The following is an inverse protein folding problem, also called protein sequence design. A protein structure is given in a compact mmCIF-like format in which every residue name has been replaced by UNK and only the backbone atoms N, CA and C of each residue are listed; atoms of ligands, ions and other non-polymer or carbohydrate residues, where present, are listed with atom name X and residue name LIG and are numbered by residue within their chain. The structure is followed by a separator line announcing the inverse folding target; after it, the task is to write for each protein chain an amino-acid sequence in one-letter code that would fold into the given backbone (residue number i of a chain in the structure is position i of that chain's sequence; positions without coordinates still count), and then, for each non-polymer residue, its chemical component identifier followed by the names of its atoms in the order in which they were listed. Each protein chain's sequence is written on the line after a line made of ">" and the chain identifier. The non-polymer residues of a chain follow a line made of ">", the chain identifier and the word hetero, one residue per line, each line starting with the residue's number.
data_IF_046908193696
#
_entry.id   IF_046908193696
#
_cell.length_a   1.000
_cell.length_b   1.000
_cell.length_c   1.000
_cell.angle_alpha   90.00
_cell.angle_beta   90.00
_cell.angle_gamma   90.00
#
_symmetry.space_group_name_H-M   'P 1'
#
loop_
_entity.id
_entity.type
_entity.pdbx_description
1 polymer ?
#
# COMPACT_ATOMS: atom_id res chain seq x y z
N UNK A 1 30.91 -1.23 -10.40
CA UNK A 1 30.35 0.11 -10.85
C UNK A 1 29.05 -0.09 -9.41
N UNK A 2 28.63 1.04 -8.93
CA UNK A 2 27.45 0.94 -8.01
C UNK A 2 25.89 0.86 -8.26
N UNK A 3 25.49 -0.07 -7.13
CA UNK A 3 24.26 -0.74 -7.60
C UNK A 3 23.44 0.75 -6.99
N UNK A 4 22.35 1.51 -8.02
CA UNK A 4 21.66 2.29 -7.92
C UNK A 4 19.54 1.44 -7.61
N UNK A 5 19.19 2.48 -6.64
CA UNK A 5 17.80 1.73 -6.69
C UNK A 5 17.04 2.93 -6.62
N UNK A 6 15.73 2.98 -7.69
CA UNK A 6 15.01 3.70 -7.96
C UNK A 6 13.65 3.85 -7.02
N UNK A 7 13.94 4.31 -5.82
CA UNK A 7 12.59 4.44 -5.05
C UNK A 7 13.05 4.10 -3.14
N UNK A 8 12.46 5.00 -2.46
CA UNK A 8 12.99 4.74 -0.92
C UNK A 8 12.02 4.76 -0.26
N UNK A 9 10.78 3.76 -0.61
CA UNK A 9 9.92 3.24 0.61
C UNK A 9 10.58 1.76 0.89
N UNK A 10 9.46 0.81 1.54
CA UNK A 10 9.82 0.16 2.26
C UNK A 10 11.13 -1.13 1.45
N UNK A 11 10.49 -1.77 0.08
CA UNK A 11 11.58 -2.31 -0.56
C UNK A 11 12.61 -1.91 -0.87
N UNK A 12 12.68 -1.08 -1.27
CA UNK A 12 14.45 0.20 -1.41
C UNK A 12 15.10 0.65 -0.23
N UNK A 13 14.40 1.12 0.84
CA UNK A 13 14.75 0.67 1.71
C UNK A 13 15.78 -0.63 2.51
N UNK A 14 15.07 -1.69 2.41
CA UNK A 14 15.41 -2.51 2.72
C UNK A 14 16.49 -3.49 1.78
N UNK A 15 16.30 -3.35 0.46
CA UNK A 15 17.22 -3.87 -0.51
C UNK A 15 18.61 -2.61 -0.14
N UNK A 16 18.41 -1.46 0.47
CA UNK A 16 20.00 -0.90 0.50
C UNK A 16 20.32 -1.37 1.79
N UNK A 17 19.83 -1.31 2.95
CA UNK A 17 20.78 -2.41 4.27
C UNK A 17 21.02 -3.27 3.80
N UNK A 18 20.46 -4.26 3.48
CA UNK A 18 21.03 -5.10 3.10
C UNK A 18 22.52 -5.57 2.04
N UNK A 19 22.23 -4.69 1.28
CA UNK A 19 23.68 -4.18 0.49
C UNK A 19 25.01 -3.50 1.11
N UNK A 20 24.42 -2.67 2.56
CA UNK A 20 24.99 -1.83 3.18
C UNK A 20 26.04 -2.85 4.10
N UNK A 21 24.94 -3.43 4.60
CA UNK A 21 25.53 -4.79 5.68
C UNK A 21 26.01 -6.12 5.24
N UNK A 22 26.39 -5.72 4.05
CA UNK A 22 27.55 -6.62 2.94
C UNK A 22 28.73 -5.90 2.55
N UNK A 23 28.40 -4.54 3.02
CA UNK A 23 29.94 -3.56 2.50
C UNK A 23 29.36 -2.92 0.92
N UNK A 24 28.54 -3.21 0.99
CA UNK A 24 28.27 -3.04 -0.57
C UNK A 24 27.80 -1.10 -0.89
N UNK A 25 28.73 -0.37 -1.06
CA UNK A 25 28.11 0.93 -1.33
C UNK A 25 26.83 1.04 -2.26
N UNK A 26 25.73 1.53 -2.34
CA UNK A 26 24.35 1.71 -2.82
C UNK A 26 23.91 3.09 -2.78
N UNK A 27 23.79 3.39 -4.15
CA UNK A 27 23.16 4.99 -4.15
C UNK A 27 21.23 4.79 -4.34
N UNK A 28 20.78 5.58 -3.11
CA UNK A 28 19.11 5.16 -2.97
C UNK A 28 18.17 6.53 -3.85
N UNK A 29 17.61 6.01 -5.03
CA UNK A 29 16.95 7.37 -5.52
C UNK A 29 15.56 7.48 -4.70
N UNK A 30 15.01 8.74 -5.06
CA UNK A 30 13.89 9.01 -4.77
C UNK A 30 13.13 10.35 -4.80
N UNK A 31 11.89 10.88 -5.64
CA UNK A 31 11.88 11.90 -5.68
C UNK A 31 10.84 12.86 -4.27
N UNK A 32 11.00 11.96 -2.88
CA UNK A 32 10.63 12.98 -1.86
C UNK A 32 11.20 12.01 -0.67
N UNK A 33 11.57 12.50 0.18
CA UNK A 33 11.82 12.00 1.37
C UNK A 33 11.02 10.78 1.75
N UNK A 34 12.17 9.64 2.52
CA UNK A 34 11.12 7.83 2.59
C UNK A 34 9.89 8.35 3.72
N UNK A 35 10.10 9.31 4.83
CA UNK A 35 8.65 10.03 5.45
C UNK A 35 7.69 10.08 4.70
N UNK A 36 7.61 9.74 3.14
CA UNK A 36 6.29 10.00 2.06
C UNK A 36 6.16 9.42 1.61
N UNK A 37 7.08 8.09 1.30
CA UNK A 37 6.73 7.16 0.51
C UNK A 37 5.27 6.59 1.10
N UNK A 38 4.39 5.66 0.39
CA UNK A 38 3.16 4.71 0.56
C UNK A 38 3.32 4.27 1.80
N UNK A 39 4.63 3.84 1.53
CA UNK A 39 5.26 2.33 2.47
C UNK A 39 4.55 3.03 4.20
N UNK A 40 4.42 4.26 4.84
CA UNK A 40 3.97 4.61 5.81
C UNK A 40 2.74 4.82 6.04
N UNK A 41 1.77 5.00 5.15
CA UNK A 41 0.70 4.66 5.31
C UNK A 41 0.01 3.40 5.48
N UNK A 42 0.61 2.52 5.75
CA UNK A 42 0.26 0.80 6.20
C UNK A 42 -0.19 0.62 6.94
N UNK A 43 -1.46 0.28 7.63
CA UNK A 43 -2.65 0.54 9.18
C UNK A 43 -2.05 -1.19 9.44
N UNK A 44 -2.37 -2.24 8.55
CA UNK A 44 -2.79 -3.75 8.57
C UNK A 44 -2.21 -4.42 8.80
N UNK A 45 -0.85 -4.69 8.96
CA UNK A 45 0.51 -5.50 9.79
C UNK A 45 1.08 -5.98 8.79
N UNK A 46 2.31 -7.15 9.13
CA UNK A 46 3.17 -7.98 8.40
C UNK A 46 2.46 -9.06 8.81
N UNK A 47 2.38 -10.26 7.99
CA UNK A 47 1.61 -11.60 8.02
C UNK A 47 3.45 -12.34 7.86
N UNK A 48 3.36 -13.25 8.97
CA UNK A 48 4.28 -14.09 9.33
C UNK A 48 4.00 -15.48 10.36
N UNK A 49 4.45 -16.62 10.51
CA UNK A 49 3.85 -17.58 10.69
C UNK A 49 5.02 -17.72 12.05
N UNK A 50 4.28 -17.04 12.75
CA UNK A 50 5.02 -17.08 14.38
C UNK A 50 4.06 -17.01 15.65
N UNK A 51 2.76 -17.16 15.28
CA UNK A 51 1.71 -17.60 16.23
C UNK A 51 2.21 -19.78 16.43
N UNK A 52 1.57 -20.18 17.75
CA UNK A 52 1.56 -21.29 17.96
C UNK A 52 0.66 -22.04 17.19
N UNK A 53 -0.31 -21.90 16.59
CA UNK A 53 -1.32 -22.85 16.15
C UNK A 53 -0.85 -21.95 14.64
N UNK A 54 0.33 -21.71 13.78
CA UNK A 54 0.62 -21.53 12.57
C UNK A 54 2.07 -22.05 11.83
N UNK A 55 2.24 -22.16 10.43
CA UNK A 55 3.04 -22.71 9.91
C UNK A 55 3.17 -21.59 8.26
N UNK A 56 5.15 -21.58 8.41
CA UNK A 56 5.11 -21.55 6.78
C UNK A 56 4.44 -21.83 5.57
N UNK A 57 4.37 -23.03 6.08
CA UNK A 57 3.36 -24.43 5.02
C UNK A 57 1.71 -23.78 4.84
N UNK A 58 0.71 -23.00 6.02
CA UNK A 58 -0.05 -22.62 6.30
C UNK A 58 -0.25 -21.87 5.81
N UNK A 59 0.71 -20.55 5.64
CA UNK A 59 0.57 -19.43 5.50
C UNK A 59 0.62 -19.09 3.62
N UNK A 60 1.67 -20.23 3.48
CA UNK A 60 1.65 -20.75 1.96
C UNK A 60 0.21 -21.01 1.21
N UNK A 61 -0.60 -21.88 1.88
CA UNK A 61 -1.78 -22.39 1.32
C UNK A 61 -2.81 -20.82 1.26
N UNK A 62 -3.06 -20.09 2.78
CA UNK A 62 -3.54 -19.38 2.63
C UNK A 62 -3.81 -17.93 1.19
N UNK A 63 -2.00 -17.95 0.97
CA UNK A 63 -2.05 -16.85 -0.07
C UNK A 63 -2.24 -17.49 -1.09
N UNK A 64 -1.72 -18.64 -1.23
CA UNK A 64 -1.73 -19.48 -2.88
C UNK A 64 -3.44 -19.60 -3.41
N UNK A 65 -4.24 -19.77 -2.52
CA UNK A 65 -5.99 -19.84 -2.40
C UNK A 65 -6.41 -18.26 -2.96
N UNK A 66 -5.79 -17.27 -1.93
CA UNK A 66 -6.39 -16.20 -1.62
C UNK A 66 -5.71 -15.31 -3.44
N UNK A 67 -4.93 -15.80 -3.46
CA UNK A 67 -4.27 -15.31 -4.88
C UNK A 67 -4.93 -15.72 -5.84
N UNK A 68 -5.98 -16.64 -6.06
CA UNK A 68 -6.62 -17.31 -6.98
C UNK A 68 -5.90 -18.62 -7.40
N UNK A 69 -4.89 -19.02 -7.07
CA UNK A 69 -3.71 -19.67 -7.91
C UNK A 69 -3.35 -19.58 -9.04
N UNK A 70 -3.19 -18.01 -8.84
CA UNK A 70 -2.28 -17.21 -10.40
C UNK A 70 -0.65 -16.83 -9.91
N UNK A 71 -0.58 -16.72 -8.52
CA UNK A 71 0.92 -16.77 -8.39
C UNK A 71 1.86 -17.43 -8.79
N UNK A 72 3.31 -17.06 -8.37
CA UNK A 72 4.46 -17.92 -8.93
C UNK A 72 4.71 -18.15 -7.30
N UNK A 73 4.15 -20.02 -7.77
CA UNK A 73 4.65 -20.71 -6.19
C UNK A 73 5.76 -20.68 -5.54
N UNK A 74 7.05 -20.80 -6.46
CA UNK A 74 8.25 -20.51 -5.47
C UNK A 74 8.38 -19.43 -4.88
N UNK A 75 8.13 -18.18 -5.50
CA UNK A 75 7.93 -16.73 -4.91
C UNK A 75 6.98 -16.93 -3.74
N UNK A 76 6.00 -17.48 -3.79
CA UNK A 76 4.90 -17.53 -2.38
C UNK A 76 5.94 -17.88 -1.67
N UNK A 77 6.33 -19.43 -1.65
CA UNK A 77 6.96 -20.14 -0.61
C UNK A 77 8.12 -19.23 -0.12
N UNK A 78 9.05 -18.73 -0.89
CA UNK A 78 9.90 -18.19 -0.49
C UNK A 78 9.44 -17.18 0.47
N UNK A 79 8.57 -16.74 0.00
CA UNK A 79 7.88 -15.25 0.77
C UNK A 79 7.45 -15.63 2.54
N UNK A 80 6.35 -17.00 2.32
CA UNK A 80 5.99 -17.36 3.55
C UNK A 80 7.01 -17.95 4.53
N UNK A 81 8.21 -19.05 4.36
CA UNK A 81 8.89 -19.37 4.52
C UNK A 81 10.30 -18.35 5.55
N UNK A 82 10.14 -17.10 4.95
CA UNK A 82 10.95 -16.09 5.22
C UNK A 82 10.55 -14.99 6.21
N UNK A 83 9.75 -14.91 6.24
CA UNK A 83 8.39 -14.55 6.89
C UNK A 83 8.73 -14.13 8.29
N UNK A 84 8.90 -15.33 8.81
CA UNK A 84 9.36 -15.48 10.43
C UNK A 84 10.36 -14.64 10.56
N UNK A 85 11.72 -15.06 9.95
CA UNK A 85 12.85 -14.44 9.78
C UNK A 85 13.02 -12.69 9.96
N UNK A 86 12.07 -12.73 8.84
CA UNK A 86 12.02 -10.99 8.73
C UNK A 86 11.40 -10.44 9.97
N UNK A 87 10.53 -10.65 10.73
CA UNK A 87 9.68 -10.51 12.24
C UNK A 87 10.82 -10.54 12.69
N UNK A 88 11.63 -11.26 12.96
CA UNK A 88 12.98 -11.43 14.10
C UNK A 88 14.16 -10.03 13.27
N UNK A 89 14.04 -10.07 12.31
CA UNK A 89 15.07 -9.05 11.86
C UNK A 89 14.24 -7.93 12.35
N UNK A 90 13.19 -7.37 12.40
CA UNK A 90 12.46 -5.96 12.20
C UNK A 90 12.60 -5.77 13.71
N UNK A 91 12.32 -6.47 14.48
CA UNK A 91 12.44 -6.73 16.25
C UNK A 91 13.75 -5.97 16.29
N UNK A 92 15.02 -6.55 15.89
CA UNK A 92 16.04 -6.15 15.74
C UNK A 92 16.89 -4.86 15.80
N UNK A 93 16.12 -4.74 14.55
CA UNK A 93 15.96 -3.07 13.74
C UNK A 93 14.83 -2.09 14.95
N UNK A 94 14.72 -2.48 16.08
CA UNK A 94 13.72 -1.69 17.27
C UNK A 94 12.32 -1.37 16.24
N UNK A 95 12.08 -1.96 15.86
CA UNK A 95 10.41 -2.02 15.44
C UNK A 95 9.76 -2.01 16.41
N UNK A 96 8.83 -1.20 16.95
CA UNK A 96 7.89 -0.82 18.10
C UNK A 96 6.78 -1.52 17.52
N UNK A 97 6.45 -2.87 17.55
CA UNK A 97 5.96 -3.96 17.49
C UNK A 97 4.86 -3.59 18.73
N UNK A 98 3.32 -3.84 18.27
CA UNK A 98 2.35 -3.88 19.50
C UNK A 98 2.52 -5.54 20.28
N UNK A 99 2.91 -5.53 21.30
CA UNK A 99 3.48 -6.89 22.39
C UNK A 99 2.26 -7.23 23.51
N UNK A 100 2.40 -8.52 23.06
CA UNK A 100 1.36 -9.01 23.91
C UNK A 100 1.80 -9.11 25.05
N UNK A 101 0.90 -10.33 26.16
CA UNK A 101 1.30 -9.90 27.91
C UNK A 101 2.69 -10.94 27.79
N UNK A 102 3.11 -11.93 26.68
CA UNK A 102 3.83 -12.59 26.84
C UNK A 102 5.57 -12.16 26.69
N UNK A 103 5.43 -10.63 26.05
CA UNK A 103 6.40 -9.93 25.48
C UNK A 103 6.66 -10.29 23.83
N UNK A 104 5.85 -10.73 23.15
CA UNK A 104 6.16 -11.51 21.56
C UNK A 104 5.02 -10.06 20.56
N UNK A 105 5.73 -10.09 19.79
CA UNK A 105 4.53 -9.30 18.83
C UNK A 105 3.29 -9.65 18.86
N UNK A 106 2.37 -8.82 19.21
CA UNK A 106 0.99 -9.42 19.52
C UNK A 106 0.46 -9.63 17.82
N UNK A 107 -0.90 -10.91 17.54
CA UNK A 107 -0.61 -11.36 16.31
C UNK A 107 -2.96 -10.88 16.54
N UNK A 108 -2.87 -10.22 15.08
CA UNK A 108 -4.54 -9.93 14.67
C UNK A 108 -5.26 -10.73 13.47
N UNK A 109 -6.45 -10.72 13.65
CA UNK A 109 -7.02 -11.58 12.29
C UNK A 109 -6.83 -10.36 11.23
N UNK A 110 -6.75 -10.61 10.13
CA UNK A 110 -6.49 -10.66 8.75
C UNK A 110 -7.21 -10.92 7.84
N UNK A 111 -7.62 -10.36 6.45
CA UNK A 111 -7.97 -10.83 5.80
C UNK A 111 -7.91 -11.99 4.82
N UNK A 112 -8.56 -13.39 4.24
CA UNK A 112 -7.94 -14.23 3.63
C UNK A 112 -7.41 -15.52 4.57
N UNK A 113 -6.76 -15.54 6.11
CA UNK A 113 -6.25 -16.34 6.71
C UNK A 113 -7.00 -16.84 7.51
N UNK A 114 -6.24 -17.87 7.73
CA UNK A 114 -7.14 -19.42 8.26
C UNK A 114 -7.15 -18.96 10.10
N UNK A 115 -5.94 -18.35 10.44
CA UNK A 115 -5.07 -18.23 11.54
C UNK A 115 -4.61 -17.19 11.97
N UNK A 116 -4.64 -16.16 12.94
CA UNK A 116 -4.32 -14.93 13.75
C UNK A 116 -2.01 -15.06 13.12
N UNK A 117 -2.23 -14.48 11.77
CA UNK A 117 -0.59 -14.21 11.77
C UNK A 117 0.21 -12.78 11.47
N UNK A 118 -1.04 -11.77 11.28
CA UNK A 118 -0.48 -10.36 11.48
C UNK A 118 -0.36 -9.65 12.36
N UNK A 119 1.33 -9.56 12.37
CA UNK A 119 2.30 -8.73 13.56
C UNK A 119 2.04 -7.10 13.40
N UNK A 120 1.85 -6.48 14.07
CA UNK A 120 1.33 -5.11 14.04
C UNK A 120 1.85 -3.83 15.01
N UNK A 121 1.85 -3.04 14.75
CA UNK A 121 1.99 -1.55 15.87
C UNK A 121 0.90 -1.23 15.53
N UNK A 122 -0.31 -1.13 16.40
CA UNK A 122 -1.92 -0.68 16.29
C UNK A 122 -1.91 -0.52 14.70
N UNK A 123 -2.15 0.94 14.54
CA UNK A 123 -2.47 1.09 13.69
C UNK A 123 -1.47 1.85 12.64
N UNK A 124 -0.44 1.86 13.20
CA UNK A 124 0.52 3.13 12.25
C UNK A 124 1.90 1.73 11.70
N UNK A 125 1.63 0.45 11.62
CA UNK A 125 2.39 -0.51 11.06
C UNK A 125 3.42 -0.02 10.26
N UNK A 126 3.25 0.55 8.70
CA UNK A 126 4.04 1.16 7.77
C UNK A 126 5.17 2.28 8.33
N UNK A 127 4.13 3.23 9.37
CA UNK A 127 5.11 3.82 9.72
C UNK A 127 6.45 3.77 10.72
N UNK A 128 5.90 2.72 11.85
CA UNK A 128 6.95 2.03 12.29
C UNK A 128 8.29 1.24 11.87
N UNK A 129 7.60 0.64 10.90
CA UNK A 129 8.62 -0.03 9.60
C UNK A 129 9.53 0.97 9.02
N UNK A 130 8.86 1.86 8.28
CA UNK A 130 9.94 3.18 7.71
C UNK A 130 10.54 3.74 8.52
N UNK A 131 10.31 4.36 9.82
CA UNK A 131 10.97 4.59 10.97
C UNK A 131 12.40 3.65 11.18
N UNK A 132 12.29 2.69 12.02
CA UNK A 132 13.28 1.59 11.71
C UNK A 132 14.37 1.47 10.85
N UNK A 133 13.82 1.57 9.19
CA UNK A 133 14.96 1.93 8.37
C UNK A 133 15.44 2.93 7.92
N UNK A 134 14.91 3.96 7.93
CA UNK A 134 15.11 5.33 8.08
C UNK A 134 16.50 5.29 9.43
N UNK A 135 15.94 5.31 10.57
CA UNK A 135 17.09 4.94 11.38
C UNK A 135 18.37 4.26 11.25
N UNK A 136 18.13 3.48 11.16
CA UNK A 136 19.59 1.94 10.72
C UNK A 136 20.18 2.51 9.55
N UNK A 137 19.16 2.77 8.04
CA UNK A 137 20.02 3.26 7.14
C UNK A 137 21.18 4.83 7.61
N UNK A 138 20.62 5.48 8.23
CA UNK A 138 21.46 6.77 8.59
C UNK A 138 22.84 6.47 8.98
N UNK A 139 23.08 5.41 10.16
CA UNK A 139 24.47 4.97 10.21
C UNK A 139 25.32 4.46 9.38
N UNK A 140 24.76 3.56 7.86
CA UNK A 140 25.27 3.40 7.08
C UNK A 140 25.47 4.21 5.86
N UNK A 141 24.70 5.80 5.75
CA UNK A 141 24.59 6.74 5.33
C UNK A 141 25.84 7.76 5.63
N UNK A 142 26.33 7.63 7.21
CA UNK A 142 27.10 8.26 8.08
C UNK A 142 28.99 7.43 7.43
N UNK A 143 28.55 6.19 7.38
CA UNK A 143 29.48 5.58 7.26
C UNK A 143 29.81 5.55 5.45
N UNK A 144 29.23 6.30 4.49
CA UNK A 144 29.29 6.35 3.06
C UNK A 144 29.03 5.23 2.21
N UNK A 145 28.10 4.28 3.47
CA UNK A 145 27.86 3.14 2.05
C UNK A 145 26.50 3.46 1.75
N UNK A 146 25.39 4.49 2.24
CA UNK A 146 24.61 4.51 1.12
C UNK A 146 24.59 6.19 0.99
N UNK A 147 24.37 6.25 -0.08
CA UNK A 147 24.18 7.75 -0.61
C UNK A 147 22.57 7.76 -1.26
N UNK A 148 22.09 8.40 -0.43
CA UNK A 148 20.17 8.94 -0.42
C UNK A 148 20.52 10.48 -1.41
N UNK A 149 20.28 9.92 -2.53
CA UNK A 149 19.61 11.08 -3.02
C UNK A 149 17.93 11.15 -3.75
N UNK A 150 17.95 12.33 -2.19
CA UNK A 150 16.32 12.50 -2.90
C UNK A 150 16.27 14.19 -3.26
N UNK A 151 14.92 14.07 -4.00
CA UNK A 151 14.45 15.04 -4.84
C UNK A 151 14.51 14.70 -6.61
N UNK A 152 15.37 13.48 -6.60
CA UNK A 152 15.57 13.38 -7.97
C UNK A 152 14.09 12.36 -8.69
N UNK A 153 13.73 12.67 -9.55
CA UNK A 153 12.98 12.25 -10.27
C UNK A 153 13.46 11.17 -11.43
N UNK A 154 13.01 9.64 -11.61
CA UNK A 154 13.52 8.92 -12.60
C UNK A 154 12.71 9.51 -13.99
N UNK A 155 13.99 9.84 -14.85
CA UNK A 155 13.35 9.77 -16.38
C UNK A 155 13.27 9.06 -17.25
N UNK A 156 14.54 8.19 -17.04
CA UNK A 156 15.01 7.13 -18.21
C UNK A 156 15.55 5.79 -17.93
N UNK A 157 16.38 4.73 -18.05
CA UNK A 157 17.11 3.95 -18.31
C UNK A 157 18.29 3.80 -19.82
N UNK A 158 19.02 3.57 -19.46
CA UNK A 158 19.59 3.38 -20.49
C UNK A 158 20.29 1.68 -20.64
N UNK A 159 19.47 1.14 -21.71
CA UNK A 159 19.96 0.07 -21.71
C UNK A 159 20.58 -0.48 -23.10
N UNK A 160 21.17 -1.22 -23.40
CA UNK A 160 22.24 -2.15 -24.48
C UNK A 160 22.35 -3.83 -24.77
N UNK A 161 21.54 -3.68 -25.88
CA UNK A 161 21.32 -5.20 -25.51
C UNK A 161 20.15 -5.65 -24.50
N UNK A 162 19.67 -5.17 -23.80
CA UNK A 162 18.91 -5.42 -22.42
C UNK A 162 19.80 -5.15 -21.13
N UNK A 163 21.02 -4.83 -21.26
CA UNK A 163 21.74 -4.72 -19.84
C UNK A 163 21.70 -3.05 -19.46
N UNK A 164 21.82 -3.05 -18.32
CA UNK A 164 22.00 -1.68 -17.75
C UNK A 164 23.03 -1.16 -18.23
N UNK A 165 23.16 0.15 -18.85
CA UNK A 165 24.38 0.65 -18.31
C UNK A 165 24.09 2.73 -17.79
N UNK A 166 23.34 2.47 -17.06
CA UNK A 166 23.05 3.23 -16.46
C UNK A 166 21.36 4.25 -16.33
N UNK A 167 21.53 5.30 -15.76
CA UNK A 167 19.38 5.93 -15.58
C UNK A 167 19.99 7.39 -15.43
N UNK A 168 19.26 7.50 -16.38
CA UNK A 168 18.78 8.96 -16.11
C UNK A 168 17.92 9.86 -14.95
N UNK A 169 18.35 10.98 -13.83
CA UNK A 169 17.38 10.93 -13.33
C UNK A 169 17.26 12.88 -13.63
N UNK A 170 16.52 13.41 -13.20
CA UNK A 170 15.96 15.16 -12.95
C UNK A 170 15.32 15.14 -12.17
N UNK A 171 15.96 16.76 -11.21
CA UNK A 171 16.00 17.31 -9.81
C UNK A 171 15.48 18.40 -10.51
N UNK A 172 14.01 18.37 -10.01
CA UNK A 172 13.03 19.35 -10.25
C UNK A 172 13.16 20.79 -9.57
N UNK A 173 14.17 20.48 -8.99
CA UNK A 173 14.28 21.87 -7.71
C UNK A 173 15.49 22.93 -8.47
N UNK A 174 16.41 21.60 -9.04
CA UNK A 174 17.67 22.34 -9.38
C UNK A 174 17.56 22.27 -10.88
N UNK A 175 16.73 22.25 -11.35
CA UNK A 175 16.17 21.94 -13.15
C UNK A 175 17.70 21.43 -13.58
N UNK A 176 18.40 19.94 -13.00
CA UNK A 176 19.36 19.67 -13.26
C UNK A 176 19.16 18.21 -13.78
N UNK A 177 19.63 17.35 -14.78
CA UNK A 177 19.36 16.61 -15.69
C UNK A 177 21.19 15.97 -15.05
N UNK A 178 20.87 14.72 -14.18
CA UNK A 178 21.99 13.56 -14.02
C UNK A 178 21.83 12.41 -14.41
N UNK A 179 22.98 11.83 -14.69
CA UNK A 179 23.22 10.46 -15.53
C UNK A 179 24.01 9.46 -14.34
N UNK A 180 23.33 8.53 -14.17
CA UNK A 180 24.33 7.59 -13.15
C UNK A 180 24.39 6.36 -14.14
N UNK A 181 25.98 6.14 -14.25
CA UNK A 181 26.46 4.95 -14.90
C UNK A 181 26.50 3.75 -13.65
N UNK A 182 25.59 2.61 -14.31
CA UNK A 182 26.01 1.17 -13.66
C UNK A 182 24.91 0.14 -14.18
N UNK A 183 25.55 -1.00 -13.99
CA UNK A 183 25.23 -2.41 -14.77
C UNK A 183 23.95 -2.96 -13.47
N UNK A 184 23.93 -2.25 -12.14
CA UNK A 184 23.02 -2.91 -11.02
C UNK A 184 21.81 -1.79 -11.03
N UNK A 185 20.89 -2.11 -11.65
CA UNK A 185 19.38 -1.30 -11.25
C UNK A 185 18.50 -2.34 -10.38
N UNK A 186 17.85 -1.66 -9.23
CA UNK A 186 16.92 -2.05 -8.33
C UNK A 186 15.67 -1.30 -9.22
N UNK A 187 14.44 -1.47 -9.21
CA UNK A 187 13.33 -0.75 -9.23
C UNK A 187 12.32 -0.67 -7.91
N UNK A 188 12.39 -0.11 -7.49
CA UNK A 188 11.27 0.01 -6.34
C UNK A 188 10.50 1.18 -5.85
N UNK A 189 9.91 1.46 -7.00
CA UNK A 189 9.27 2.95 -7.35
C UNK A 189 7.61 2.72 -6.66
N UNK A 190 7.10 1.24 -6.12
CA UNK A 190 5.66 1.15 -5.96
C UNK A 190 4.77 1.69 -7.17
N UNK A 191 3.69 1.80 -6.29
CA UNK A 191 2.74 0.93 -7.29
C UNK A 191 2.03 2.87 -8.54
N UNK A 192 0.55 1.75 -9.15
CA UNK A 192 0.01 3.07 -10.37
C UNK A 192 -0.95 3.98 -10.09
N UNK A 193 -0.79 3.66 -8.45
CA UNK A 193 -2.26 4.21 -8.08
C UNK A 193 -2.64 5.94 -8.77
N UNK A 194 -1.76 6.63 -9.61
CA UNK A 194 -2.13 7.93 -10.03
C UNK A 194 -2.88 7.64 -11.39
N UNK A 195 -3.21 6.78 -12.14
CA UNK A 195 -4.34 5.94 -12.86
C UNK A 195 -5.23 6.10 -12.59
N UNK A 196 -6.04 5.80 -11.52
CA UNK A 196 -7.20 5.92 -10.73
C UNK A 196 -7.52 7.13 -9.75
N UNK A 197 -8.50 7.82 -10.36
CA UNK A 197 -8.82 9.16 -9.61
C UNK A 197 -9.63 8.64 -8.03
N UNK A 198 -9.91 7.56 -7.92
CA UNK A 198 -10.84 6.80 -6.78
C UNK A 198 -9.59 6.35 -5.68
N UNK A 199 -8.37 6.64 -5.74
CA UNK A 199 -7.32 5.55 -4.89
C UNK A 199 -7.14 6.03 -3.30
N UNK A 200 -6.51 4.78 -2.75
CA UNK A 200 -6.05 4.80 -1.35
C UNK A 200 -4.55 5.58 -1.47
N UNK A 201 -4.14 5.11 -2.15
CA UNK A 201 -2.79 5.17 -2.30
C UNK A 201 -2.12 6.68 -2.02
N UNK A 202 -0.91 6.94 -2.29
CA UNK A 202 -0.43 8.08 -2.76
C UNK A 202 -0.53 8.55 -3.58
N UNK A 203 -0.70 10.03 -4.18
CA UNK A 203 -0.87 9.86 -5.68
C UNK A 203 0.18 10.71 -6.09
N UNK A 204 1.14 10.76 -5.08
CA UNK A 204 2.70 11.22 -6.24
C UNK A 204 3.28 9.43 -6.62
N UNK A 205 2.28 8.03 -6.43
CA UNK A 205 2.82 7.36 -6.76
C UNK A 205 1.99 6.99 -8.37
N UNK A 206 2.42 7.46 -9.19
CA UNK A 206 2.01 8.21 -10.58
C UNK A 206 2.19 6.89 -11.71
N UNK A 207 2.76 6.15 -11.45
CA UNK A 207 3.52 4.71 -12.52
C UNK A 207 3.96 4.96 -13.65
N UNK A 208 4.74 6.83 -13.03
CA UNK A 208 5.52 6.99 -14.43
C UNK A 208 6.90 5.91 -14.64
N UNK A 209 7.31 5.44 -13.35
CA UNK A 209 8.47 5.09 -13.58
C UNK A 209 8.30 3.22 -14.82
N UNK A 210 7.14 2.80 -13.84
CA UNK A 210 6.80 1.51 -14.73
C UNK A 210 6.50 1.27 -16.18
N UNK A 211 6.13 2.69 -16.75
CA UNK A 211 5.01 3.41 -17.51
C UNK A 211 7.02 3.68 -18.70
N UNK A 212 7.48 4.16 -17.82
CA UNK A 212 8.47 4.63 -18.87
C UNK A 212 9.55 3.01 -19.22
N UNK A 213 9.51 2.61 -17.92
CA UNK A 213 10.67 0.93 -18.30
C UNK A 213 9.67 0.00 -19.39
N UNK A 214 8.40 -0.03 -19.10
CA UNK A 214 7.69 -0.72 -20.54
C UNK A 214 8.01 0.02 -21.88
N UNK A 215 7.78 1.14 -21.94
CA UNK A 215 8.35 2.15 -23.25
C UNK A 215 9.94 1.74 -23.41
N UNK A 216 10.68 1.42 -22.94
CA UNK A 216 12.06 0.56 -23.09
C UNK A 216 11.80 -0.84 -23.06
N UNK A 217 11.16 -1.88 -23.47
CA UNK A 217 10.46 -2.92 -23.57
C UNK A 217 10.58 -3.99 -22.46
N UNK A 218 10.99 -3.36 -21.40
CA UNK A 218 10.95 -4.10 -19.94
C UNK A 218 9.57 -4.55 -20.08
N UNK A 219 9.64 -5.86 -19.44
CA UNK A 219 7.97 -6.81 -19.59
C UNK A 219 7.60 -6.63 -18.41
N UNK A 220 6.47 -6.20 -18.38
CA UNK A 220 5.08 -5.77 -17.21
C UNK A 220 3.94 -7.01 -17.44
N UNK A 221 3.67 -7.67 -16.28
CA UNK A 221 3.20 -8.70 -16.12
C UNK A 221 1.94 -8.72 -15.49
N UNK A 222 0.35 -8.91 -15.17
CA UNK A 222 -0.50 -9.17 -14.56
C UNK A 222 -0.69 -7.76 -13.87
N UNK A 223 -0.83 -6.32 -15.39
CA UNK A 223 -1.28 -5.55 -14.64
C UNK A 223 -2.40 -5.03 -15.08
N UNK A 224 -3.39 -5.94 -15.45
CA UNK A 224 -5.41 -6.20 -15.13
C UNK A 224 -5.55 -6.25 -13.90
N UNK A 225 -4.46 -6.76 -13.39
CA UNK A 225 -4.75 -7.14 -11.48
C UNK A 225 -5.10 -6.51 -10.82
N UNK A 226 -5.62 -5.31 -10.59
CA UNK A 226 -5.91 -4.47 -9.95
C UNK A 226 -6.74 -4.33 -8.59
N UNK A 227 -6.27 -4.24 -7.89
CA UNK A 227 -6.60 -4.17 -6.46
C UNK A 227 -7.82 -2.97 -5.50
N UNK A 228 -9.04 -4.04 -5.53
CA UNK A 228 -10.00 -2.37 -5.00
C UNK A 228 -10.15 -2.84 -3.58
N UNK A 229 -9.78 -1.83 -2.74
CA UNK A 229 -10.00 -2.03 -1.14
C UNK A 229 -11.12 -1.80 -1.06
N UNK A 230 -12.02 -2.36 0.26
CA UNK A 230 -13.64 -3.02 -0.38
C UNK A 230 -13.84 -1.62 1.09
N UNK A 231 -13.18 -0.98 1.72
CA UNK A 231 -13.89 -0.55 2.96
C UNK A 231 -12.55 0.82 3.18
N UNK A 232 -13.72 2.20 1.74
CA UNK A 232 -12.50 3.79 2.12
C UNK A 232 -13.71 4.45 2.64
N UNK A 233 -13.14 5.44 3.17
CA UNK A 233 -13.88 7.07 3.32
C UNK A 233 -13.31 8.29 2.08
N UNK A 234 -14.67 8.66 1.60
CA UNK A 234 -14.36 9.47 0.32
C UNK A 234 -13.51 10.93 1.16
N UNK A 235 -12.45 11.09 0.34
CA UNK A 235 -11.91 12.68 1.05
C UNK A 235 -11.74 13.25 -0.63
N UNK A 236 -11.65 14.68 -0.70
CA UNK A 236 -11.05 15.44 -1.96
C UNK A 236 -9.66 15.16 -2.11
N UNK A 237 -9.38 14.62 -3.54
CA UNK A 237 -8.15 14.48 -3.74
C UNK A 237 -8.33 12.76 -3.43
N UNK A 238 -8.16 12.28 -2.80
CA UNK A 238 -7.88 10.74 -2.47
C UNK A 238 -8.71 10.26 -1.35
N UNK A 239 -8.88 8.86 -1.67
CA UNK A 239 -9.98 8.33 -0.35
C UNK A 239 -8.92 7.85 0.27
N UNK A 240 -9.31 7.68 1.80
CA UNK A 240 -8.61 7.38 2.90
C UNK A 240 -9.20 5.72 3.37
N UNK A 241 -8.12 5.31 3.77
CA UNK A 241 -8.45 3.58 3.51
C UNK A 241 -9.25 3.58 5.36
N UNK A 242 -9.52 2.60 5.25
CA UNK A 242 -10.18 2.07 6.83
C UNK A 242 -10.08 0.19 6.83
N UNK A 243 -8.89 0.07 7.90
CA UNK A 243 -8.64 -0.76 7.57
C UNK A 243 -9.18 -2.50 7.75
N UNK A 244 -8.63 -3.41 7.29
CA UNK A 244 -9.83 -4.53 7.22
C UNK A 244 -9.33 -5.34 8.69
N UNK A 245 -8.29 -4.77 9.96
CA UNK A 245 -8.81 -4.87 10.83
C UNK A 245 -9.76 -4.47 11.48
N UNK A 246 -10.63 -3.96 11.04
CA UNK A 246 -11.44 -3.03 11.82
C UNK A 246 -12.96 -4.32 11.73
N UNK A 247 -12.75 -4.96 10.31
CA UNK A 247 -13.51 -5.90 10.05
C UNK A 247 -13.55 -7.59 10.80
N UNK A 248 -12.16 -7.63 10.87
CA UNK A 248 -11.42 -8.68 11.89
C UNK A 248 -11.55 -8.34 13.41
N UNK A 249 -11.77 -7.15 13.72
CA UNK A 249 -12.06 -7.05 15.33
C UNK A 249 -13.66 -6.52 15.48
N UNK A 250 -14.85 -7.74 13.91
CA UNK A 250 -16.34 -7.79 14.71
C UNK A 250 -16.89 -6.86 13.67
N UNK A 251 -16.16 -6.26 13.33
CA UNK A 251 -16.97 -5.04 12.32
C UNK A 251 -17.81 -5.78 10.67
N UNK A 252 -18.94 -4.67 11.14
CA UNK A 252 -20.07 -5.58 9.73
C UNK A 252 -20.37 -4.02 8.26
N UNK A 253 -20.38 -4.73 7.37
CA UNK A 253 -21.03 -4.17 6.38
C UNK A 253 -22.38 -4.53 6.17
N UNK A 254 -23.04 -3.58 6.00
CA UNK A 254 -24.42 -3.59 5.55
C UNK A 254 -25.16 -2.54 4.76
N UNK A 255 -25.96 -2.69 3.97
CA UNK A 255 -26.85 -1.91 3.13
C UNK A 255 -28.17 -1.65 3.87
N UNK A 256 -29.11 -0.93 3.34
CA UNK A 256 -30.70 -0.72 3.58
C UNK A 256 -31.26 -0.98 2.38
N UNK A 257 -32.28 -2.00 2.31
CA UNK A 257 -32.93 -2.23 1.17
C UNK A 257 -34.66 -2.46 1.47
N UNK A 258 -35.65 -1.70 1.20
CA UNK A 258 -36.95 -1.34 1.62
C UNK A 258 -37.12 -1.08 3.04
N UNK A 259 -35.94 -0.38 3.77
CA UNK A 259 -36.31 0.23 5.34
C UNK A 259 -35.51 -1.09 5.97
N UNK A 260 -35.27 -2.19 5.54
CA UNK A 260 -34.54 -3.41 6.49
C UNK A 260 -33.04 -2.80 6.02
N UNK A 261 -32.09 -3.38 7.13
CA UNK A 261 -30.73 -3.61 7.06
C UNK A 261 -30.46 -4.90 7.41
N UNK A 262 -29.96 -4.71 5.70
CA UNK A 262 -29.10 -6.00 5.00
C UNK A 262 -27.49 -6.43 5.16
N UNK A 263 -26.89 -7.19 6.21
CA UNK A 263 -25.61 -7.39 6.20
C UNK A 263 -25.13 -8.13 5.33
N UNK A 264 -24.42 -7.44 4.61
CA UNK A 264 -23.25 -8.01 3.66
C UNK A 264 -22.37 -8.42 3.86
N UNK A 265 -22.24 -9.90 3.55
CA UNK A 265 -21.53 -11.28 3.66
C UNK A 265 -21.67 -11.31 5.18
N UNK A 266 -22.74 -12.96 5.46
CA UNK A 266 -22.50 -14.01 6.39
C UNK A 266 -21.75 -14.71 6.23
N UNK A 267 -20.83 -15.17 7.12
CA UNK A 267 -19.77 -16.25 7.34
C UNK A 267 -19.96 -17.35 6.93
N UNK A 268 -21.41 -18.10 6.89
CA UNK A 268 -22.37 -18.55 5.85
C UNK A 268 -23.60 -18.79 5.61
N UNK A 269 -23.36 -17.49 4.78
CA UNK A 269 -25.04 -17.63 4.10
C UNK A 269 -24.78 -16.51 3.14
N UNK A 270 -25.10 -16.21 2.19
CA UNK A 270 -25.97 -15.70 0.98
C UNK A 270 -27.29 -16.31 1.23
N UNK A 271 -28.17 -15.08 1.16
CA UNK A 271 -29.57 -15.41 1.40
C UNK A 271 -29.97 -15.95 -0.14
N UNK A 272 -30.74 -17.01 -0.33
CA UNK A 272 -31.49 -17.34 -2.18
C UNK A 272 -32.30 -15.72 -2.84
N UNK A 273 -32.57 -15.56 -2.73
CA UNK A 273 -33.15 -13.82 -3.07
C UNK A 273 -31.72 -13.13 -4.08
N UNK A 274 -30.43 -13.56 -3.41
CA UNK A 274 -29.94 -12.66 -4.36
C UNK A 274 -29.39 -13.35 -5.40
N UNK A 275 -29.22 -15.22 -5.91
CA UNK A 275 -28.67 -16.29 -6.91
C UNK A 275 -29.78 -16.37 -8.09
N UNK A 276 -31.19 -15.70 -7.79
CA UNK A 276 -31.39 -15.54 -9.01
C UNK A 276 -31.65 -14.57 -10.38
N UNK A 277 -30.34 -14.18 -10.16
CA UNK A 277 -29.88 -13.20 -11.49
C UNK A 277 -28.43 -13.50 -12.02
N UNK A 278 -28.16 -14.88 -11.81
CA UNK A 278 -27.09 -15.14 -12.86
C UNK A 278 -25.59 -14.76 -12.48
N UNK A 279 -25.44 -14.04 -11.59
CA UNK A 279 -24.07 -14.40 -11.03
C UNK A 279 -24.01 -15.24 -10.17
N UNK A 280 -23.03 -16.03 -10.50
CA UNK A 280 -22.17 -17.39 -9.62
C UNK A 280 -20.78 -16.56 -8.97
N UNK A 281 -21.57 -16.25 -7.47
CA UNK A 281 -20.68 -15.81 -6.40
C UNK A 281 -19.46 -16.76 -6.11
N UNK A 282 -18.27 -16.77 -5.71
CA UNK A 282 -17.78 -18.01 -5.25
C UNK A 282 -17.76 -18.15 -3.74
N UNK A 283 -18.34 -19.50 -3.71
CA UNK A 283 -18.99 -19.85 -2.27
C UNK A 283 -17.31 -19.97 -1.08
N UNK A 284 -16.37 -18.87 -1.67
CA UNK A 284 -15.10 -19.05 -0.07
C UNK A 284 -14.56 -17.73 0.04
N UNK A 285 -14.54 -17.66 1.10
CA UNK A 285 -14.03 -16.72 2.03
C UNK A 285 -12.40 -15.95 1.35
N UNK A 286 -12.80 -15.12 0.16
CA UNK A 286 -11.57 -14.49 -0.35
C UNK A 286 -12.28 -12.81 -0.26
N UNK A 287 -12.66 -12.77 0.78
CA UNK A 287 -13.23 -10.85 0.92
C UNK A 287 -11.98 -10.02 1.94
N UNK A 288 -10.44 -10.65 1.14
CA UNK A 288 -8.92 -9.06 1.55
C UNK A 288 -9.47 -8.51 0.00
N UNK A 289 -9.71 -9.38 -0.73
CA UNK A 289 -9.18 -9.29 -2.15
C UNK A 289 -9.98 -9.63 -3.29
N UNK A 290 -11.31 -8.65 -3.55
CA UNK A 290 -11.58 -9.33 -5.09
C UNK A 290 -11.01 -8.80 -6.05
N UNK A 291 -10.21 -9.69 -7.28
CA UNK A 291 -10.13 -8.79 -8.53
C UNK A 291 -11.12 -8.77 -9.14
N UNK A 292 -11.45 -7.59 -9.72
CA UNK A 292 -12.55 -7.44 -10.65
C UNK A 292 -12.18 -7.63 -12.15
N UNK A 293 -12.07 -8.61 -12.92
CA UNK A 293 -11.77 -8.38 -13.86
C UNK A 293 -13.23 -7.77 -14.99
N UNK A 294 -13.60 -6.86 -15.08
CA UNK A 294 -14.73 -6.40 -15.82
C UNK A 294 -15.20 -5.02 -15.20
N UNK A 295 -16.02 -4.46 -16.24
CA UNK A 295 -16.55 -2.81 -15.99
C UNK A 295 -17.73 -3.18 -15.14
N UNK A 296 -17.78 -3.50 -13.91
CA UNK A 296 -18.61 -3.18 -12.89
C UNK A 296 -18.32 -2.37 -11.55
N UNK A 297 -18.33 -1.17 -11.48
CA UNK A 297 -17.75 -0.36 -10.52
C UNK A 297 -19.27 -0.03 -9.53
N UNK A 298 -19.05 -1.42 -8.52
CA UNK A 298 -20.23 -1.42 -7.35
C UNK A 298 -19.65 -0.18 -6.68
N UNK A 299 -20.52 0.60 -6.83
CA UNK A 299 -19.85 2.15 -6.12
C UNK A 299 -20.55 1.67 -4.80
N UNK A 300 -20.10 1.52 -3.53
CA UNK A 300 -20.48 1.38 -2.38
C UNK A 300 -20.55 3.65 -1.82
N UNK A 301 -22.35 3.76 -2.25
CA UNK A 301 -22.32 5.16 -2.39
C UNK A 301 -22.67 5.20 -0.74
N UNK A 302 -21.68 5.60 0.25
CA UNK A 302 -22.07 5.91 1.35
C UNK A 302 -23.28 6.41 1.63
N UNK A 303 -24.39 6.24 2.13
CA UNK A 303 -25.74 6.93 1.83
C UNK A 303 -25.90 7.89 3.11
N UNK A 304 -26.22 9.03 3.31
CA UNK A 304 -26.05 10.02 4.49
C UNK A 304 -26.37 10.32 6.09
N UNK A 305 -26.71 8.91 6.58
CA UNK A 305 -26.64 8.64 8.08
C UNK A 305 -26.09 7.52 8.28
N UNK A 306 -25.20 7.43 8.77
CA UNK A 306 -24.34 6.45 9.88
C UNK A 306 -24.81 7.13 11.28
N UNK A 307 -25.62 6.30 12.42
CA UNK A 307 -25.65 6.47 13.47
C UNK A 307 -25.62 5.48 14.17
N UNK A 308 -24.75 5.78 15.30
CA UNK A 308 -24.37 4.82 16.33
C UNK A 308 -25.28 5.26 17.64
N UNK A 309 -25.37 4.48 18.65
CA UNK A 309 -26.09 4.80 19.93
C UNK A 309 -25.35 4.39 21.27
N UNK A 310 -25.31 5.19 22.15
CA UNK A 310 -25.07 4.43 23.06
C UNK A 310 -25.91 4.24 24.91
N UNK A 311 -25.68 3.70 25.81
CA UNK A 311 -26.22 4.47 26.75
C UNK A 311 -24.80 5.60 27.85
N UNK A 312 -25.61 6.24 28.60
CA UNK A 312 -24.81 7.23 30.14
C UNK A 312 -23.81 8.51 29.24
N UNK A 313 -24.30 9.62 29.25
CA UNK A 313 -24.26 10.62 29.82
C UNK A 313 -22.84 10.72 30.78
N UNK A 314 -22.38 12.62 31.19
CA UNK A 314 -22.01 13.50 30.47
C UNK A 314 -20.63 14.46 30.69
N UNK A 315 -21.10 15.02 29.50
CA UNK A 315 -20.00 16.74 29.40
C UNK A 315 -19.41 17.02 28.09
N UNK A 316 -19.10 18.16 28.19
CA UNK A 316 -19.45 18.89 27.17
C UNK A 316 -18.26 18.98 25.78
N UNK A 317 -18.94 19.91 24.40
CA UNK A 317 -18.17 20.09 23.13
C UNK A 317 -17.45 20.99 23.02
N UNK A 318 -16.64 21.09 22.22
CA UNK A 318 -17.06 21.84 20.76
C UNK A 318 -15.56 21.39 19.48
N UNK A 319 -16.08 20.47 18.86
CA UNK A 319 -15.36 20.24 17.06
C UNK A 319 -16.91 19.62 16.11
N UNK A 320 -17.29 20.00 15.33
CA UNK A 320 -18.06 19.26 14.30
C UNK A 320 -17.06 18.69 13.09
N UNK A 321 -17.41 18.09 12.23
CA UNK A 321 -17.73 16.80 12.44
C UNK A 321 -17.56 15.94 11.68
N UNK A 322 -17.45 14.48 11.16
CA UNK A 322 -17.94 13.66 12.26
C UNK A 322 -16.86 12.39 12.58
N UNK A 323 -16.88 11.57 13.57
CA UNK A 323 -15.98 10.91 14.11
C UNK A 323 -15.91 9.21 14.05
N UNK A 324 -14.59 8.59 13.59
CA UNK A 324 -14.41 7.54 14.42
C UNK A 324 -14.48 6.84 15.42
N UNK A 325 -15.13 5.95 16.18
CA UNK A 325 -14.75 5.73 17.47
C UNK A 325 -14.03 4.27 17.65
N UNK A 326 -12.75 4.79 18.48
CA UNK A 326 -11.58 3.60 18.60
C UNK A 326 -11.54 4.02 20.05
N UNK A 327 -11.38 3.27 21.15
CA UNK A 327 -11.49 3.06 22.13
C UNK A 327 -10.20 3.20 22.65
N UNK A 328 -9.13 4.33 23.50
CA UNK A 328 -8.13 4.17 24.11
C UNK A 328 -8.05 5.04 25.10
N UNK A 329 -8.04 4.61 26.58
CA UNK A 329 -7.75 5.76 28.07
C UNK A 329 -7.36 6.78 28.01
N UNK A 330 -7.75 7.71 29.39
CA UNK A 330 -7.82 8.84 29.75
C UNK A 330 -6.42 9.23 29.82
N UNK A 331 -5.95 10.92 29.63
CA UNK A 331 -5.29 11.17 30.78
C UNK A 331 -5.94 12.61 31.13
N UNK A 332 -5.76 13.80 32.20
CA UNK A 332 -6.80 14.53 32.93
C UNK A 332 -6.92 16.01 32.34
N UNK A 333 -7.45 16.56 32.71
CA UNK A 333 -8.19 18.41 31.69
C UNK A 333 -7.85 19.27 33.03
N UNK A 334 -7.46 20.12 31.78
CA UNK A 334 -7.72 22.04 31.79
C UNK A 334 -7.05 22.75 30.99
N UNK A 335 -7.33 23.62 30.88
CA UNK A 335 -8.77 24.53 31.04
C UNK A 335 -9.02 25.34 30.13
N UNK A 336 -10.03 25.70 29.54
CA UNK A 336 -10.82 27.34 29.60
C UNK A 336 -10.28 28.16 27.87
N UNK A 337 -11.29 28.20 27.44
CA UNK A 337 -11.00 29.76 26.79
C UNK A 337 -10.50 30.02 25.31
N UNK A 338 -10.80 30.22 23.67
CA UNK A 338 -11.94 31.67 23.99
C UNK A 338 -11.45 31.74 22.42
N UNK A 339 -12.77 32.27 21.11
CA UNK A 339 -12.99 33.22 20.24
C UNK A 339 -11.62 33.67 19.63
N UNK A 340 -11.46 33.86 18.49
CA UNK A 340 -11.15 35.11 17.37
C UNK A 340 -11.57 34.84 16.31
N UNK A 341 -11.96 36.04 15.30
CA UNK A 341 -12.16 36.21 14.02
C UNK A 341 -11.36 36.16 12.92
N UNK A 342 -11.06 35.63 11.92
CA UNK A 342 -11.47 36.95 10.45
C UNK A 342 -11.27 36.14 9.33
N UNK A 343 -11.35 37.29 8.03
CA UNK A 343 -12.13 37.05 6.44
C UNK A 343 -10.80 37.68 5.80
N UNK A 344 -10.79 36.63 4.20
CA UNK A 344 -10.76 37.41 3.39
C UNK A 344 -10.98 36.52 2.25
N UNK A 345 -11.57 37.06 0.91
CA UNK A 345 -11.47 37.71 -0.58
C UNK A 345 -10.52 36.30 -1.20
N UNK A 346 -10.31 35.56 -2.78
CA UNK A 346 -11.35 36.34 -4.25
C UNK A 346 -11.05 35.04 -5.06
N UNK A 347 -12.25 35.28 -6.22
CA UNK A 347 -12.09 35.12 -7.42
C UNK A 347 -12.48 33.62 -8.31
N UNK A 348 -13.06 33.56 -9.64
CA UNK A 348 -13.23 32.74 -10.00
C UNK A 348 -12.51 32.48 -11.72
N UNK A 349 -12.82 31.50 -11.84
CA UNK A 349 -12.53 30.77 -12.91
C UNK A 349 -12.42 31.10 -14.67
N UNK A 350 -11.62 30.94 -15.67
CA UNK A 350 -12.13 31.07 -16.65
C UNK A 350 -11.94 29.61 -17.33
N UNK A 351 -12.79 29.28 -18.01
CA UNK A 351 -13.52 28.05 -19.21
C UNK A 351 -12.40 27.95 -20.34
N UNK A 352 -12.26 27.17 -21.49
CA UNK A 352 -11.95 26.47 -22.20
C UNK A 352 -11.85 25.27 -22.70
N UNK A 353 -12.76 24.69 -24.07
CA UNK A 353 -12.91 23.81 -24.75
C UNK A 353 -11.48 23.52 -25.71
N UNK A 354 -10.83 22.54 -25.30
CA UNK A 354 -10.37 21.89 -27.21
C UNK A 354 -10.62 20.42 -27.40
N UNK A 355 -10.93 20.11 -28.66
CA UNK A 355 -10.77 19.34 -29.24
C UNK A 355 -9.71 18.81 -29.85
N UNK A 356 -9.15 17.55 -29.67
CA UNK A 356 -8.29 16.36 -31.40
C UNK A 356 -8.47 15.45 -31.04
N UNK A 357 -8.62 15.15 -32.04
CA UNK A 357 -8.58 13.65 -32.44
C UNK A 357 -7.69 12.36 -31.93
N UNK A 358 -8.13 11.28 -31.60
CA UNK A 358 -7.10 10.37 -31.89
C UNK A 358 -7.19 9.54 -33.03
N UNK A 359 -5.79 9.33 -33.63
CA UNK A 359 -5.59 8.32 -34.54
C UNK A 359 -4.61 7.50 -33.71
N UNK A 360 -5.28 6.28 -33.92
CA UNK A 360 -4.56 4.57 -33.39
C UNK A 360 -3.37 4.51 -34.19
N UNK A 361 -2.23 3.56 -33.58
CA UNK A 361 -1.03 3.43 -33.95
C UNK A 361 -1.41 1.95 -34.25
N UNK A 362 -0.17 1.14 -34.98
CA UNK A 362 -0.41 -0.32 -35.49
C UNK A 362 -0.18 -1.04 -34.53
N UNK A 363 0.02 -2.44 -34.50
CA UNK A 363 0.25 -3.70 -34.29
C UNK A 363 1.81 -3.94 -34.54
N UNK A 364 2.66 -4.53 -33.65
CA UNK A 364 4.26 -4.87 -34.00
C UNK A 364 4.22 -6.32 -33.44
N UNK A 365 5.14 -6.88 -34.32
CA UNK A 365 4.71 -8.77 -34.00
C UNK A 365 5.21 -9.01 -32.33
N UNK A 366 5.22 -10.25 -32.34
CA UNK A 366 5.61 -11.21 -30.92
C UNK A 366 6.94 -11.86 -31.42
N UNK A 367 8.27 -11.58 -30.89
CA UNK A 367 9.54 -12.06 -30.62
C UNK A 367 10.94 -11.88 -30.00
N UNK A 368 10.45 -11.09 -28.65
CA UNK A 368 11.73 -10.74 -27.64
C UNK A 368 11.17 -11.07 -25.75
N UNK A 369 12.59 -12.04 -25.77
CA UNK A 369 12.51 -12.49 -24.40
C UNK A 369 12.62 -11.09 -23.73
N UNK A 370 12.22 -10.33 -23.09
CA UNK A 370 12.40 -9.29 -22.57
C UNK A 370 12.30 -9.48 -20.81
N UNK A 371 13.35 -9.00 -20.24
CA UNK A 371 13.08 -9.04 -18.63
C UNK A 371 11.82 -8.98 -17.80
N UNK A 372 11.42 -9.86 -17.13
CA UNK A 372 10.41 -9.45 -16.19
C UNK A 372 10.24 -8.34 -14.96
N UNK A 373 10.09 -7.23 -15.18
CA UNK A 373 9.69 -6.77 -14.01
C UNK A 373 8.23 -7.12 -13.56
N UNK A 374 8.58 -8.02 -12.46
CA UNK A 374 7.36 -8.79 -11.33
C UNK A 374 7.23 -6.93 -10.64
N UNK A 375 6.37 -6.57 -10.65
CA UNK A 375 5.22 -5.67 -9.50
C UNK A 375 4.36 -6.53 -8.79
N UNK A 376 5.12 -7.16 -7.87
CA UNK A 376 4.59 -7.86 -6.22
C UNK A 376 4.64 -7.10 -5.53
N UNK A 377 3.48 -6.46 -5.76
CA UNK A 377 2.58 -5.30 -4.11
C UNK A 377 2.72 -6.46 -2.88
N UNK A 378 3.31 -7.42 -2.68
CA UNK A 378 3.07 -8.18 -1.49
C UNK A 378 4.55 -7.92 -0.57
N UNK A 379 4.53 -7.30 0.86
CA UNK A 379 5.33 -7.28 2.02
C UNK A 379 3.97 -6.91 3.12
#
# INVERSE_FOLDING_TARGET
>A
MQPVIIGAGIAGMSAALHLAQKNIPVTLVAPYPSVRSQSVMAEGGINAAIGPDDSPSLHFRDTWESGCRLANIKAVHHLTDRAPEVIGELQHLAMAFTLGADGKPALRPFGGQSVNRTAHADSTTGKQLVTALIYELRRYEEEGLVNRLTGFFFLDIDLDEGNVRGVLLYNRNRKKTVYIRTSQLIIAAGGLNGLFGNTTGSVANTGDVTARLFTRGVTVANAELVQYHPTTFRRPGKNMLISEAVRGAGGRLFTEIGGKRLTLWKRNSVPKEISNRGTSYPEKNTASSAIWAGRSSLTVRAYRRIRLLPPFRDLPETAANISISIRQQRLCPCGTGSTILWAASTRTPPTGRVSGACTAPARMPANTTAPIVSAATLF
#
